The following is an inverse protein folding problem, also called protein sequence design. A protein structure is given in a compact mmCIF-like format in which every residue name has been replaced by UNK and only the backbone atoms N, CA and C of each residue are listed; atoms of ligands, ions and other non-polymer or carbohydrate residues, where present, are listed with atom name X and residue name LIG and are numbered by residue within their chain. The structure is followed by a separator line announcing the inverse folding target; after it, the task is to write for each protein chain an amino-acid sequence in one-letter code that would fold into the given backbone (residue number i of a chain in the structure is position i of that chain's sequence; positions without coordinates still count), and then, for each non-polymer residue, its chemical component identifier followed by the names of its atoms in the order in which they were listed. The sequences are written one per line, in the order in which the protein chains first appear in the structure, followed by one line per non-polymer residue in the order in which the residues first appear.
data_IF_314804468812
#
_entry.id   IF_314804468812
#
_cell.length_a   1.000
_cell.length_b   1.000
_cell.length_c   1.000
_cell.angle_alpha   90.00
_cell.angle_beta   90.00
_cell.angle_gamma   90.00
#
_symmetry.space_group_name_H-M   'P 1'
#
loop_
_entity.id
_entity.type
_entity.pdbx_description
1 polymer ?
#
# COMPACT_ATOMS: atom_id res chain seq x y z
N UNK A 1 13.04 -46.59 -17.05
CA UNK A 1 13.87 -45.57 -15.34
C UNK A 1 12.82 -44.65 -14.99
N UNK A 2 11.98 -45.75 -13.91
CA UNK A 2 11.05 -45.33 -12.52
C UNK A 2 12.26 -44.58 -11.36
N UNK A 3 12.74 -43.04 -12.04
CA UNK A 3 13.06 -42.54 -10.27
C UNK A 3 11.88 -42.32 -9.05
N UNK A 4 12.24 -43.21 -8.32
CA UNK A 4 11.16 -43.06 -6.50
C UNK A 4 12.60 -42.25 -6.36
N UNK A 5 12.10 -41.36 -5.72
CA UNK A 5 12.72 -40.28 -4.49
C UNK A 5 11.91 -40.38 -3.80
N UNK A 6 12.73 -40.80 -2.53
CA UNK A 6 12.13 -41.32 -1.21
C UNK A 6 13.05 -39.95 -0.58
N UNK A 7 12.23 -39.36 0.40
CA UNK A 7 12.69 -38.61 1.68
C UNK A 7 11.67 -38.94 2.75
N UNK A 8 12.28 -39.27 3.99
CA UNK A 8 11.31 -38.95 5.24
C UNK A 8 11.71 -38.07 5.65
N UNK A 9 11.14 -37.13 6.51
CA UNK A 9 10.34 -37.57 7.98
C UNK A 9 11.05 -37.27 8.83
N UNK A 10 10.51 -36.32 9.70
CA UNK A 10 10.88 -35.68 11.52
C UNK A 10 10.64 -34.42 11.95
N UNK A 11 9.13 -34.05 11.98
CA UNK A 11 8.95 -34.16 13.28
C UNK A 11 8.98 -33.12 14.40
N UNK A 12 7.96 -32.73 15.38
CA UNK A 12 8.13 -31.19 15.93
C UNK A 12 8.76 -30.78 16.92
N UNK A 13 8.56 -29.55 17.10
CA UNK A 13 8.57 -28.85 18.55
C UNK A 13 7.51 -27.76 18.55
N UNK A 14 6.66 -27.67 19.88
CA UNK A 14 5.87 -26.93 20.45
C UNK A 14 6.16 -25.92 21.11
N UNK A 15 5.46 -24.89 21.20
CA UNK A 15 5.80 -23.43 21.83
C UNK A 15 4.21 -23.09 22.32
N UNK A 16 4.01 -22.51 23.12
CA UNK A 16 2.55 -21.96 23.48
C UNK A 16 2.76 -21.15 25.14
N UNK A 17 2.42 -19.90 25.03
CA UNK A 17 2.51 -18.91 26.43
C UNK A 17 2.36 -17.55 25.85
N UNK A 18 1.53 -16.44 25.66
CA UNK A 18 0.76 -15.53 26.82
C UNK A 18 1.95 -14.98 27.64
N UNK A 19 1.46 -13.83 28.05
CA UNK A 19 0.64 -12.87 28.08
C UNK A 19 1.35 -11.37 27.96
N UNK A 20 1.00 -10.34 28.40
CA UNK A 20 1.52 -9.03 28.04
C UNK A 20 1.27 -7.41 28.30
N UNK A 21 1.22 -6.14 28.21
CA UNK A 21 1.88 -5.03 28.17
C UNK A 21 2.57 -4.02 28.13
N UNK A 22 2.31 -3.22 27.37
CA UNK A 22 1.84 -1.73 27.69
C UNK A 22 4.12 -1.60 28.34
N UNK A 23 4.53 -0.28 27.51
CA UNK A 23 5.02 0.72 28.11
C UNK A 23 6.24 1.59 27.33
N UNK A 24 5.68 2.96 27.07
CA UNK A 24 6.67 4.26 27.47
C UNK A 24 7.82 4.30 26.39
N UNK A 25 7.65 5.15 25.14
CA UNK A 25 8.53 5.83 24.65
C UNK A 25 9.66 6.34 26.00
N UNK A 26 10.79 6.33 25.66
CA UNK A 26 12.16 7.38 26.13
C UNK A 26 13.24 6.40 25.61
N UNK A 27 14.62 7.34 25.28
CA UNK A 27 15.33 8.53 24.96
C UNK A 27 16.15 9.08 24.54
N UNK A 28 16.51 9.75 23.75
CA UNK A 28 17.41 10.61 24.07
C UNK A 28 17.97 12.41 23.72
N UNK A 29 17.56 13.09 24.14
CA UNK A 29 18.55 14.12 24.81
C UNK A 29 19.71 14.31 24.17
N UNK A 30 19.76 15.54 23.68
CA UNK A 30 21.11 15.99 23.70
C UNK A 30 20.69 17.87 23.90
N UNK A 31 21.06 18.41 24.93
CA UNK A 31 21.17 19.81 25.41
C UNK A 31 22.51 20.23 25.69
N UNK A 32 22.51 21.72 25.76
CA UNK A 32 23.75 22.79 26.21
C UNK A 32 24.92 22.67 25.42
N UNK A 33 25.59 23.95 25.36
CA UNK A 33 25.33 25.57 25.37
C UNK A 33 26.21 25.85 24.28
N UNK A 34 26.55 27.31 24.79
CA UNK A 34 25.96 28.68 24.80
C UNK A 34 26.34 29.49 24.14
N UNK A 35 25.84 30.73 23.86
CA UNK A 35 25.90 31.80 23.34
C UNK A 35 27.30 32.97 23.78
N UNK A 36 27.74 34.03 23.05
CA UNK A 36 27.85 35.24 23.55
C UNK A 36 27.59 36.01 22.77
N UNK A 37 26.58 37.21 23.24
CA UNK A 37 27.48 38.52 23.39
C UNK A 37 27.13 39.62 22.29
N UNK A 38 26.44 40.79 21.95
CA UNK A 38 26.84 41.75 21.59
C UNK A 38 28.55 42.66 21.42
N UNK A 39 28.94 43.20 20.60
CA UNK A 39 28.86 44.71 20.65
C UNK A 39 29.37 45.33 19.49
N UNK A 40 28.91 47.26 19.43
CA UNK A 40 29.03 47.79 18.44
C UNK A 40 30.67 48.42 18.20
N UNK A 41 30.89 49.00 17.07
CA UNK A 41 32.28 49.49 16.64
C UNK A 41 32.61 49.77 15.76
N UNK A 42 31.94 51.34 15.81
CA UNK A 42 32.93 52.17 14.67
C UNK A 42 34.22 52.76 14.65
N UNK A 43 35.08 52.87 13.80
CA UNK A 43 35.93 53.73 14.01
C UNK A 43 36.15 54.43 12.53
N UNK A 44 36.54 56.02 11.87
CA UNK A 44 36.48 56.71 11.21
C UNK A 44 37.96 57.10 10.60
N UNK A 45 38.25 57.38 9.27
CA UNK A 45 39.16 57.95 8.81
C UNK A 45 40.44 57.49 9.16
N UNK A 46 41.44 58.10 8.31
CA UNK A 46 41.76 58.88 7.42
C UNK A 46 42.20 58.27 5.87
N UNK A 47 42.27 59.41 4.80
CA UNK A 47 42.89 59.25 3.27
C UNK A 47 44.35 59.35 3.25
N UNK A 48 44.77 58.20 2.16
CA UNK A 48 45.63 58.13 1.52
C UNK A 48 45.60 58.09 -0.36
N UNK A 49 45.80 59.51 -0.72
CA UNK A 49 46.05 59.73 -2.02
C UNK A 49 46.97 58.65 -3.09
N UNK A 50 46.78 57.83 -3.88
CA UNK A 50 48.07 57.21 -4.87
C UNK A 50 47.00 57.04 -6.34
N UNK A 51 47.82 58.17 -7.44
CA UNK A 51 47.48 58.54 -8.69
C UNK A 51 47.26 57.31 -9.35
N UNK A 52 45.68 57.73 -10.90
CA UNK A 52 45.82 57.06 -11.99
C UNK A 52 46.61 55.98 -12.19
N UNK A 53 45.98 54.91 -12.55
CA UNK A 53 46.29 54.33 -14.37
C UNK A 53 44.56 54.55 -15.16
N UNK A 54 44.86 54.74 -16.28
CA UNK A 54 44.02 55.50 -17.33
C UNK A 54 43.09 53.57 -17.35
N UNK A 55 41.88 53.99 -16.82
CA UNK A 55 40.81 53.13 -17.52
C UNK A 55 40.48 52.87 -19.10
N UNK A 56 40.40 51.54 -19.12
CA UNK A 56 40.29 50.83 -20.07
C UNK A 56 38.47 51.46 -20.50
N UNK A 57 37.88 52.06 -21.13
CA UNK A 57 36.72 52.19 -21.35
C UNK A 57 35.89 50.82 -21.49
N UNK A 58 34.64 50.91 -20.46
CA UNK A 58 33.83 50.04 -20.23
C UNK A 58 33.25 49.86 -21.84
N UNK A 59 33.49 49.08 -22.65
CA UNK A 59 33.01 48.55 -23.78
C UNK A 59 31.58 47.96 -23.84
N UNK A 60 30.79 48.40 -23.87
CA UNK A 60 29.48 48.45 -23.68
C UNK A 60 28.98 47.15 -24.31
N UNK A 61 29.20 46.27 -23.16
CA UNK A 61 28.76 44.70 -23.43
C UNK A 61 27.36 44.70 -23.79
N UNK A 62 26.44 44.42 -25.04
CA UNK A 62 25.64 44.68 -24.88
C UNK A 62 24.89 43.07 -24.38
N UNK A 63 23.26 42.96 -24.16
CA UNK A 63 22.91 41.93 -23.25
C UNK A 63 23.31 40.19 -24.03
N UNK A 64 23.81 39.77 -22.65
CA UNK A 64 24.13 38.32 -23.64
C UNK A 64 23.33 37.23 -23.46
N UNK A 65 22.86 36.65 -24.15
CA UNK A 65 22.12 35.87 -24.22
C UNK A 65 22.19 34.28 -24.78
N UNK A 66 22.17 32.91 -23.72
CA UNK A 66 22.87 32.51 -23.77
C UNK A 66 21.57 31.16 -23.81
N UNK A 67 21.92 29.59 -24.15
CA UNK A 67 20.86 28.59 -23.96
C UNK A 67 21.45 27.16 -23.48
N UNK A 68 20.46 26.69 -22.74
CA UNK A 68 21.06 25.83 -22.36
C UNK A 68 20.28 24.64 -22.09
N UNK A 69 20.65 22.76 -22.13
CA UNK A 69 20.05 22.25 -22.51
C UNK A 69 19.49 21.49 -20.89
N UNK A 70 18.43 21.74 -19.80
CA UNK A 70 18.42 21.06 -18.80
C UNK A 70 17.75 19.83 -18.62
N UNK A 71 17.78 18.57 -18.26
CA UNK A 71 17.51 17.35 -17.82
C UNK A 71 16.74 17.32 -16.77
N UNK A 72 15.22 17.42 -16.63
CA UNK A 72 14.88 17.06 -15.59
C UNK A 72 13.73 15.13 -15.14
N UNK A 73 13.90 14.72 -13.99
CA UNK A 73 13.00 13.41 -14.28
C UNK A 73 12.12 13.60 -13.67
N UNK A 74 10.91 13.28 -13.89
CA UNK A 74 9.54 13.07 -13.91
C UNK A 74 8.95 11.70 -13.42
N UNK A 75 8.50 11.37 -12.37
CA UNK A 75 7.50 10.05 -11.83
C UNK A 75 6.56 9.46 -13.02
N UNK A 76 5.94 8.73 -13.41
CA UNK A 76 4.67 8.58 -14.27
C UNK A 76 3.62 7.28 -13.30
N UNK A 77 2.47 8.01 -12.70
CA UNK A 77 2.21 6.96 -12.01
C UNK A 77 1.56 5.54 -12.52
N UNK A 78 1.88 4.80 -11.81
CA UNK A 78 1.29 3.02 -12.23
C UNK A 78 -0.74 3.39 -12.25
N UNK A 79 -0.93 2.83 -13.09
CA UNK A 79 -2.55 2.25 -13.11
C UNK A 79 -2.55 0.97 -12.04
N UNK A 80 -4.02 1.02 -12.04
CA UNK A 80 -4.51 -0.15 -11.53
C UNK A 80 -5.56 -1.41 -12.17
N UNK A 81 -5.24 -2.62 -12.22
CA UNK A 81 -6.24 -3.39 -12.18
C UNK A 81 -6.97 -4.03 -11.61
N UNK A 82 -8.04 -4.57 -11.82
CA UNK A 82 -8.86 -5.90 -10.85
C UNK A 82 -8.86 -7.29 -11.53
N UNK A 83 -8.69 -8.17 -10.91
CA UNK A 83 -9.00 -9.44 -11.67
C UNK A 83 -9.70 -10.39 -10.54
N UNK A 84 -11.15 -11.01 -11.01
CA UNK A 84 -11.99 -11.75 -10.09
C UNK A 84 -11.14 -12.95 -9.93
N UNK A 85 -11.18 -13.56 -8.70
CA UNK A 85 -10.47 -14.68 -8.42
C UNK A 85 -11.31 -15.72 -7.32
N UNK A 86 -11.77 -16.70 -7.75
CA UNK A 86 -12.68 -17.74 -7.53
C UNK A 86 -11.77 -18.80 -5.77
N UNK A 87 -10.31 -18.83 -6.09
CA UNK A 87 -10.13 -18.80 -4.90
C UNK A 87 -10.31 -18.06 -3.47
N UNK A 88 -10.20 -16.84 -4.04
CA UNK A 88 -10.45 -15.95 -2.76
C UNK A 88 -11.78 -15.88 -2.31
N UNK A 89 -12.11 -15.98 -1.09
CA UNK A 89 -13.71 -15.20 -0.14
C UNK A 89 -13.99 -14.27 -0.95
N UNK A 90 -15.23 -14.28 -1.33
CA UNK A 90 -15.96 -13.23 -1.58
C UNK A 90 -15.56 -12.17 -0.90
N UNK A 91 -15.41 -11.12 -1.97
CA UNK A 91 -15.08 -9.37 -1.13
C UNK A 91 -13.42 -9.47 -0.39
N UNK A 92 -12.69 -10.26 -0.50
CA UNK A 92 -11.27 -10.43 -0.01
C UNK A 92 -10.44 -10.03 -1.12
N UNK A 93 -9.47 -8.95 -1.16
CA UNK A 93 -8.61 -8.30 -2.00
C UNK A 93 -7.57 -8.88 -1.64
N UNK A 94 -6.36 -9.32 -2.54
CA UNK A 94 -4.93 -9.23 -3.02
C UNK A 94 -4.18 -8.93 -3.59
N UNK A 95 -3.28 -7.81 -3.23
CA UNK A 95 -2.33 -7.67 -4.58
C UNK A 95 -1.60 -8.49 -4.92
N UNK A 96 -1.52 -8.83 -6.38
CA UNK A 96 -0.81 -10.05 -6.89
C UNK A 96 0.29 -9.41 -7.73
N UNK A 97 0.44 -8.37 -8.24
CA UNK A 97 1.58 -7.13 -8.75
C UNK A 97 1.29 -6.36 -7.82
N UNK A 98 2.40 -5.79 -7.62
CA UNK A 98 2.35 -4.27 -6.92
C UNK A 98 2.70 -3.23 -8.06
N UNK A 99 2.08 -2.43 -7.75
CA UNK A 99 2.03 -1.18 -8.62
C UNK A 99 3.57 -0.59 -8.63
N UNK A 100 4.45 -0.32 -9.76
CA UNK A 100 5.37 0.40 -9.96
C UNK A 100 5.29 1.60 -10.44
N UNK A 101 5.70 2.93 -10.32
CA UNK A 101 5.89 3.91 -11.16
C UNK A 101 6.89 4.07 -12.13
N UNK A 102 6.73 4.73 -12.85
CA UNK A 102 7.40 4.70 -14.33
C UNK A 102 7.96 6.26 -13.82
N UNK A 103 8.91 6.91 -14.99
CA UNK A 103 9.85 7.50 -15.54
C UNK A 103 9.85 8.29 -16.69
N UNK A 104 9.53 9.94 -16.44
CA UNK A 104 9.96 10.29 -17.88
C UNK A 104 11.05 11.22 -17.68
N UNK A 105 11.89 11.75 -18.85
CA UNK A 105 13.03 12.33 -18.55
C UNK A 105 12.42 13.38 -19.29
N UNK A 106 12.61 15.34 -19.04
CA UNK A 106 11.99 15.73 -19.67
C UNK A 106 12.96 17.10 -20.14
N UNK A 107 13.57 17.40 -20.86
CA UNK A 107 14.82 18.08 -21.87
C UNK A 107 14.15 19.33 -22.23
N UNK A 108 14.85 20.26 -21.25
CA UNK A 108 14.13 22.01 -21.46
C UNK A 108 15.15 22.67 -22.07
N UNK A 109 14.91 23.43 -23.14
CA UNK A 109 15.71 24.74 -23.74
C UNK A 109 15.62 25.72 -22.95
N UNK A 110 16.58 26.18 -21.60
CA UNK A 110 16.05 27.60 -20.68
C UNK A 110 17.32 28.40 -21.91
N UNK A 111 16.25 29.95 -21.81
CA UNK A 111 17.18 30.59 -22.40
C UNK A 111 17.88 31.84 -21.17
N UNK A 112 19.01 32.27 -20.73
CA UNK A 112 19.47 33.05 -20.35
C UNK A 112 19.96 34.42 -20.84
N UNK A 113 18.95 35.60 -20.35
CA UNK A 113 19.87 37.11 -20.72
C UNK A 113 20.47 37.64 -19.27
N UNK A 114 21.63 37.77 -19.40
CA UNK A 114 23.00 38.61 -18.43
C UNK A 114 22.56 37.62 -16.99
N UNK A 115 22.87 36.44 -17.32
CA UNK A 115 22.39 35.21 -16.21
C UNK A 115 21.26 34.80 -15.62
N UNK A 116 20.06 35.80 -15.69
CA UNK A 116 18.97 35.73 -15.23
C UNK A 116 18.01 34.76 -16.26
N UNK A 117 17.42 33.58 -15.92
CA UNK A 117 16.29 32.82 -16.47
C UNK A 117 15.27 33.46 -17.47
N UNK A 118 15.21 33.72 -18.39
CA UNK A 118 13.90 34.63 -19.05
C UNK A 118 13.03 33.84 -19.93
N UNK A 119 13.50 32.49 -19.87
CA UNK A 119 12.66 31.58 -20.91
C UNK A 119 12.67 30.30 -20.50
N UNK A 120 11.83 29.21 -21.05
CA UNK A 120 12.16 28.17 -20.56
C UNK A 120 11.27 26.98 -21.72
N UNK A 121 11.88 26.58 -22.47
CA UNK A 121 10.64 25.19 -23.33
C UNK A 121 10.63 24.39 -23.57
N UNK A 122 10.26 23.60 -23.71
CA UNK A 122 10.07 21.87 -23.11
C UNK A 122 10.86 21.09 -25.16
N UNK A 123 11.64 20.75 -25.37
CA UNK A 123 12.02 20.25 -26.54
C UNK A 123 12.05 18.92 -26.37
N UNK A 124 12.07 18.04 -25.51
CA UNK A 124 12.22 16.93 -25.49
C UNK A 124 11.98 16.02 -24.56
N UNK A 125 10.37 15.20 -24.64
CA UNK A 125 10.04 14.45 -23.34
C UNK A 125 9.90 12.74 -24.20
N UNK A 126 10.33 11.98 -23.44
CA UNK A 126 10.82 10.34 -23.28
C UNK A 126 10.92 9.49 -21.87
N UNK A 127 9.79 9.11 -21.99
CA UNK A 127 9.30 7.82 -21.21
C UNK A 127 10.60 6.58 -21.10
N UNK A 128 11.61 7.38 -19.62
CA UNK A 128 12.94 6.25 -19.71
C UNK A 128 12.91 4.95 -18.95
N UNK A 129 11.62 4.99 -18.15
CA UNK A 129 10.91 3.54 -17.48
C UNK A 129 9.88 3.54 -17.54
N UNK A 130 8.82 2.38 -18.04
CA UNK A 130 7.21 2.19 -18.42
C UNK A 130 6.86 1.87 -16.66
N UNK A 131 5.87 2.27 -16.31
CA UNK A 131 5.25 2.23 -14.92
C UNK A 131 4.95 0.64 -15.44
N UNK A 132 4.79 0.10 -14.13
CA UNK A 132 4.12 -1.29 -14.04
C UNK A 132 2.75 -1.13 -13.30
N UNK A 133 1.66 -2.04 -13.36
CA UNK A 133 0.31 -1.84 -13.48
C UNK A 133 0.14 -2.44 -11.94
N UNK A 134 -0.29 -2.14 -11.04
CA UNK A 134 -1.10 -2.90 -10.01
C UNK A 134 -2.25 -4.09 -10.18
N UNK A 135 -1.46 -4.81 -9.80
CA UNK A 135 -3.03 -6.15 -10.29
C UNK A 135 -3.70 -6.44 -8.86
N UNK A 136 -4.54 -5.96 -8.60
CA UNK A 136 -5.42 -6.68 -7.20
C UNK A 136 -6.65 -7.86 -7.56
N UNK A 137 -6.41 -8.76 -7.05
CA UNK A 137 -7.47 -9.78 -6.86
C UNK A 137 -8.64 -9.60 -6.04
N UNK A 138 -9.55 -9.70 -6.13
CA UNK A 138 -10.65 -9.69 -6.09
C UNK A 138 -11.65 -11.24 -5.84
N UNK A 139 -11.56 -11.52 -4.21
CA UNK A 139 -12.64 -12.80 -3.95
C UNK A 139 -13.53 -12.96 -4.42
N UNK A 140 -14.48 -13.69 -5.35
CA UNK A 140 -15.63 -14.47 -5.77
C UNK A 140 -16.01 -15.79 -5.24
N UNK A 141 -15.29 -16.15 -4.33
CA UNK A 141 -15.59 -17.52 -3.88
C UNK A 141 -16.87 -17.43 -2.68
N UNK A 142 -18.04 -17.37 -3.24
CA UNK A 142 -19.18 -17.82 -1.84
C UNK A 142 -18.56 -18.57 -0.96
N UNK A 143 -19.22 -18.20 0.28
CA UNK A 143 -19.09 -19.10 1.41
C UNK A 143 -20.68 -20.03 1.33
N UNK A 144 -20.95 -20.86 1.58
CA UNK A 144 -21.64 -21.83 1.76
C UNK A 144 -22.65 -20.72 2.97
N UNK A 145 -23.93 -20.51 2.43
CA UNK A 145 -25.10 -20.43 3.11
C UNK A 145 -25.67 -21.74 4.06
N UNK A 146 -25.58 -22.39 3.75
CA UNK A 146 -26.64 -23.95 4.17
C UNK A 146 -25.91 -24.96 4.28
N UNK A 147 -25.94 -25.52 5.24
CA UNK A 147 -25.10 -26.63 5.99
C UNK A 147 -25.49 -27.90 4.85
N UNK A 148 -24.37 -28.47 4.90
CA UNK A 148 -24.13 -29.60 3.61
C UNK A 148 -25.05 -30.95 4.10
N UNK A 149 -25.13 -30.87 5.29
CA UNK A 149 -25.64 -32.06 6.13
C UNK A 149 -27.40 -32.54 5.89
N UNK A 150 -27.63 -31.58 5.54
CA UNK A 150 -29.42 -31.10 5.16
C UNK A 150 -29.45 -30.94 3.58
N UNK A 151 -30.66 -31.64 3.16
CA UNK A 151 -31.51 -30.53 2.04
C UNK A 151 -31.74 -29.65 2.27
N UNK A 152 -32.10 -28.67 1.40
CA UNK A 152 -32.87 -26.92 1.04
C UNK A 152 -31.61 -26.65 2.12
N UNK A 153 -32.00 -25.39 2.46
CA UNK A 153 -31.07 -24.32 3.36
C UNK A 153 -31.29 -24.05 4.65
N UNK A 154 -30.75 -25.10 5.46
CA UNK A 154 -30.63 -24.96 6.96
C UNK A 154 -29.33 -23.72 7.15
N UNK A 155 -29.67 -22.67 7.98
CA UNK A 155 -28.45 -21.73 8.23
C UNK A 155 -27.22 -22.44 8.58
N UNK A 156 -26.01 -22.28 8.21
CA UNK A 156 -24.85 -22.79 9.34
C UNK A 156 -25.03 -21.53 10.67
N UNK A 157 -25.46 -22.48 11.71
CA UNK A 157 -25.13 -21.72 13.12
C UNK A 157 -24.65 -22.65 14.17
N UNK A 158 -24.43 -22.37 15.51
CA UNK A 158 -23.78 -22.92 15.95
C UNK A 158 -25.12 -23.91 17.17
N UNK A 159 -26.15 -24.50 16.39
CA UNK A 159 -27.76 -24.41 16.65
C UNK A 159 -28.79 -24.11 16.08
N UNK A 160 -29.30 -24.94 15.60
CA UNK A 160 -30.52 -24.28 14.72
C UNK A 160 -31.89 -25.43 15.18
N UNK A 161 -32.85 -25.08 15.40
CA UNK A 161 -34.24 -25.68 16.07
C UNK A 161 -35.18 -25.59 15.05
N UNK A 162 -36.17 -26.12 14.93
CA UNK A 162 -37.76 -26.24 14.34
C UNK A 162 -38.25 -25.26 14.64
N UNK A 163 -38.74 -24.37 13.45
CA UNK A 163 -39.66 -23.55 13.82
C UNK A 163 -40.85 -23.41 14.02
N UNK A 164 -41.49 -23.02 15.00
CA UNK A 164 -42.71 -23.46 15.63
C UNK A 164 -42.68 -24.39 16.96
N UNK A 165 -41.39 -24.76 17.12
CA UNK A 165 -41.16 -25.95 18.17
C UNK A 165 -40.50 -24.83 19.42
N UNK A 166 -40.46 -25.83 20.56
CA UNK A 166 -39.49 -25.46 21.82
C UNK A 166 -38.42 -24.97 21.91
N UNK A 167 -37.67 -24.39 20.78
CA UNK A 167 -36.42 -24.52 20.56
C UNK A 167 -35.80 -23.54 21.22
N UNK A 168 -34.46 -23.17 21.53
CA UNK A 168 -34.18 -22.31 22.39
C UNK A 168 -32.55 -21.70 21.41
N UNK A 169 -32.20 -22.19 20.64
CA UNK A 169 -31.31 -21.71 19.24
C UNK A 169 -31.90 -20.32 18.50
N UNK A 170 -29.99 -19.84 17.90
CA UNK A 170 -30.07 -18.89 17.79
C UNK A 170 -30.78 -18.41 16.02
N UNK A 171 -31.20 -19.75 15.64
CA UNK A 171 -31.82 -19.96 14.48
C UNK A 171 -32.74 -20.54 14.22
N UNK A 172 -33.70 -20.91 13.28
CA UNK A 172 -34.87 -21.94 13.26
C UNK A 172 -34.94 -21.78 11.35
N UNK A 173 -35.62 -23.17 10.79
CA UNK A 173 -35.69 -24.04 10.03
C UNK A 173 -36.91 -24.25 9.77
N UNK A 174 -37.60 -24.01 8.74
CA UNK A 174 -39.00 -25.06 8.53
C UNK A 174 -38.67 -25.99 7.51
N UNK A 175 -39.63 -27.08 8.31
CA UNK A 175 -39.20 -28.29 7.82
C UNK A 175 -40.51 -28.61 6.45
N UNK A 176 -40.32 -29.81 6.25
CA UNK A 176 -39.45 -31.09 6.28
C UNK A 176 -38.43 -30.75 5.60
N UNK A 177 -37.05 -31.03 6.52
CA UNK A 177 -35.65 -30.90 6.03
C UNK A 177 -35.43 -32.21 5.87
N UNK A 178 -34.52 -33.12 4.83
CA UNK A 178 -33.65 -34.29 4.92
C UNK A 178 -32.55 -34.01 5.20
N UNK A 179 -32.33 -34.89 6.25
CA UNK A 179 -30.95 -35.38 6.76
C UNK A 179 -30.25 -36.31 5.69
N UNK A 180 -29.05 -35.81 4.91
CA UNK A 180 -27.66 -35.81 3.86
C UNK A 180 -26.66 -36.89 4.42
N UNK A 181 -26.18 -36.06 5.37
CA UNK A 181 -25.04 -36.28 6.04
C UNK A 181 -25.35 -36.50 8.05
N UNK A 182 -24.65 -36.17 8.67
CA UNK A 182 -24.85 -36.23 9.97
C UNK A 182 -25.81 -35.29 10.43
N UNK A 183 -26.60 -35.64 11.28
CA UNK A 183 -27.59 -35.07 12.10
C UNK A 183 -26.67 -33.97 13.41
N UNK A 184 -26.11 -32.77 12.88
CA UNK A 184 -25.44 -32.21 13.98
C UNK A 184 -26.22 -31.09 14.75
N UNK A 185 -27.61 -31.07 14.07
CA UNK A 185 -28.60 -30.18 14.92
C UNK A 185 -29.98 -30.55 15.30
N UNK A 186 -29.70 -31.78 15.99
CA UNK A 186 -30.77 -32.70 16.37
C UNK A 186 -31.88 -32.42 15.82
N UNK A 187 -32.18 -32.12 14.53
CA UNK A 187 -33.54 -31.99 13.95
C UNK A 187 -34.48 -33.08 13.26
N UNK A 188 -33.83 -34.09 13.42
CA UNK A 188 -34.30 -35.58 12.97
C UNK A 188 -34.20 -36.69 14.34
N UNK A 189 -34.92 -35.77 15.48
CA UNK A 189 -34.96 -36.89 16.22
C UNK A 189 -35.53 -38.29 16.61
N UNK A 190 -36.25 -38.62 15.81
CA UNK A 190 -36.67 -39.48 16.02
C UNK A 190 -35.64 -40.47 14.44
N UNK A 191 -35.00 -40.31 13.74
CA UNK A 191 -34.02 -40.98 13.21
C UNK A 191 -34.51 -41.33 11.92
N UNK A 192 -35.44 -40.82 11.33
CA UNK A 192 -36.15 -41.28 10.25
C UNK A 192 -35.27 -41.01 8.62
N UNK A 193 -34.83 -39.73 8.62
CA UNK A 193 -33.85 -39.01 8.13
C UNK A 193 -34.74 -37.76 7.40
N UNK A 194 -35.64 -37.31 8.50
CA UNK A 194 -36.47 -36.21 8.06
C UNK A 194 -36.47 -35.44 9.30
N UNK A 195 -36.06 -33.69 8.94
CA UNK A 195 -36.16 -33.23 10.32
C UNK A 195 -37.15 -31.92 10.58
N UNK A 196 -37.75 -32.18 11.39
CA UNK A 196 -38.81 -30.71 11.69
C UNK A 196 -40.32 -30.75 10.66
N UNK A 197 -40.52 -32.40 10.79
CA UNK A 197 -41.94 -32.85 9.71
C UNK A 197 -42.80 -33.22 10.98
N UNK A 198 -42.79 -32.90 11.97
CA UNK A 198 -43.88 -32.60 13.11
C UNK A 198 -44.86 -31.61 12.87
#
# INVERSE_FOLDING_TARGET
MLSLLLCCGGLAAIGNAADPDTGSANTSSAADAPAPAASSGSPSSPVTEASEIPSPAPTSAGPTTERRRVTETRSIPFGQRTVQDSSLAKGKREVRTAGVKGAKTLTYEVTYVNGVQTARKLVKEVVTRKPVTQVVAVGTKETRRCDPNYSGCVPIASDVDCAGGGGNGPKYVSGPVRVIGDDIYDLDRDGDGYGCDD
#
